data_IF_064408360504
#
_entry.id   IF_064408360504
#
_cell.length_a   1.000
_cell.length_b   1.000
_cell.length_c   1.000
_cell.angle_alpha   90.00
_cell.angle_beta   90.00
_cell.angle_gamma   90.00
#
_symmetry.space_group_name_H-M   'P 1'
#
loop_
_entity.id
_entity.type
_entity.pdbx_description
1 polymer ?
#
# COMPACT_ATOMS: atom_id res chain seq x y z
N UNK A 1 -30.18 -5.96 -76.51
CA UNK A 1 -30.24 -6.36 -75.41
C UNK A 1 -29.02 -5.55 -74.90
N UNK A 2 -29.25 -4.85 -73.78
CA UNK A 2 -28.05 -4.20 -72.84
C UNK A 2 -28.06 -5.19 -71.50
N UNK A 3 -26.88 -5.70 -71.27
CA UNK A 3 -26.52 -6.46 -70.12
C UNK A 3 -26.12 -5.47 -69.00
N UNK A 4 -26.75 -5.25 -67.82
CA UNK A 4 -26.66 -4.69 -66.61
C UNK A 4 -26.07 -5.30 -65.82
N UNK A 5 -24.62 -5.04 -65.49
CA UNK A 5 -23.66 -5.83 -64.51
C UNK A 5 -23.85 -5.15 -63.14
N UNK A 6 -24.25 -5.60 -62.38
CA UNK A 6 -24.05 -5.16 -60.87
C UNK A 6 -23.31 -5.69 -60.17
N UNK A 7 -22.10 -4.92 -59.98
CA UNK A 7 -20.60 -4.81 -58.79
C UNK A 7 -21.35 -4.90 -57.00
N UNK A 8 -21.77 -5.82 -56.63
CA UNK A 8 -21.86 -6.17 -55.57
C UNK A 8 -19.97 -5.43 -54.45
N UNK A 9 -20.01 -4.66 -54.08
CA UNK A 9 -19.28 -4.02 -52.88
C UNK A 9 -19.41 -4.91 -51.53
N UNK A 10 -18.42 -6.06 -51.75
CA UNK A 10 -18.90 -6.32 -49.96
C UNK A 10 -18.11 -5.73 -48.80
N UNK A 11 -18.20 -4.77 -48.15
CA UNK A 11 -17.67 -4.08 -46.69
C UNK A 11 -17.22 -4.61 -46.10
N UNK A 12 -16.06 -5.29 -45.79
CA UNK A 12 -15.85 -5.53 -44.89
C UNK A 12 -15.33 -4.81 -43.89
N UNK A 13 -15.64 -5.03 -42.55
CA UNK A 13 -15.96 -4.16 -41.49
C UNK A 13 -14.88 -4.81 -40.48
N UNK A 14 -13.81 -4.48 -40.54
CA UNK A 14 -12.56 -5.11 -39.67
C UNK A 14 -12.36 -4.64 -38.10
N UNK A 15 -13.32 -5.77 -37.54
CA UNK A 15 -13.47 -5.48 -36.26
C UNK A 15 -11.74 -5.70 -35.64
N UNK A 16 -11.13 -4.57 -35.05
CA UNK A 16 -9.89 -4.45 -34.19
C UNK A 16 -10.45 -4.94 -33.10
N UNK A 17 -10.14 -5.74 -32.58
CA UNK A 17 -10.32 -6.32 -31.17
C UNK A 17 -8.68 -5.85 -30.48
N UNK A 18 -9.21 -4.46 -30.05
CA UNK A 18 -7.91 -4.45 -29.25
C UNK A 18 -8.07 -4.97 -27.99
N UNK A 19 -7.37 -5.97 -27.90
CA UNK A 19 -7.24 -7.09 -26.01
C UNK A 19 -6.61 -6.01 -25.44
N UNK A 20 -7.04 -5.34 -24.83
CA UNK A 20 -6.39 -4.23 -23.87
C UNK A 20 -5.64 -5.25 -22.95
N UNK A 21 -4.26 -5.01 -23.12
CA UNK A 21 -3.22 -6.32 -22.94
C UNK A 21 -3.21 -6.67 -21.06
N UNK A 22 -3.47 -7.39 -20.49
CA UNK A 22 -3.96 -7.49 -19.39
C UNK A 22 -2.10 -7.27 -18.22
N UNK A 23 -2.27 -6.56 -17.86
CA UNK A 23 -1.16 -6.32 -16.75
C UNK A 23 -1.07 -6.94 -15.57
N UNK A 24 0.28 -7.73 -15.94
CA UNK A 24 0.91 -8.28 -14.92
C UNK A 24 2.15 -8.31 -14.02
N UNK A 25 2.38 -9.19 -13.29
CA UNK A 25 3.50 -8.73 -12.11
C UNK A 25 4.29 -9.61 -13.01
N UNK A 26 5.92 -9.11 -12.55
CA UNK A 26 7.20 -10.08 -12.24
C UNK A 26 7.64 -10.30 -11.26
N UNK A 27 8.78 -10.92 -10.96
CA UNK A 27 9.70 -11.23 -9.75
C UNK A 27 10.31 -10.08 -9.55
N UNK A 28 10.72 -9.10 -8.33
CA UNK A 28 11.49 -8.54 -8.40
C UNK A 28 12.66 -8.86 -7.45
N UNK A 29 12.33 -10.10 -6.60
CA UNK A 29 13.46 -10.28 -5.99
C UNK A 29 13.01 -11.87 -5.60
N UNK A 30 14.47 -12.80 -5.41
CA UNK A 30 14.12 -13.92 -5.64
C UNK A 30 12.83 -14.73 -4.37
N UNK A 31 12.58 -15.69 -4.39
CA UNK A 31 11.17 -16.58 -3.92
C UNK A 31 11.58 -16.57 -2.19
N UNK A 32 11.20 -16.63 -1.69
CA UNK A 32 11.09 -16.68 -0.21
C UNK A 32 12.81 -15.71 0.38
N UNK A 33 12.57 -15.00 -0.32
CA UNK A 33 13.59 -13.68 0.25
C UNK A 33 13.37 -12.95 1.48
N UNK A 34 11.89 -13.28 1.80
CA UNK A 34 11.19 -12.53 3.39
C UNK A 34 10.59 -14.13 4.28
N UNK A 35 10.41 -13.34 5.55
CA UNK A 35 9.55 -13.97 6.32
C UNK A 35 7.85 -14.23 5.78
N UNK A 36 7.05 -14.92 6.43
CA UNK A 36 5.23 -14.91 6.06
C UNK A 36 4.98 -13.67 6.03
N UNK A 37 5.76 -12.69 6.92
CA UNK A 37 5.30 -11.54 7.27
C UNK A 37 5.35 -10.05 5.90
N UNK A 38 5.84 -11.10 4.96
CA UNK A 38 6.29 -9.71 3.76
C UNK A 38 5.70 -8.21 3.85
N UNK A 39 6.19 -7.27 4.07
CA UNK A 39 5.01 -6.39 3.93
C UNK A 39 5.84 -5.03 3.82
N UNK A 40 5.14 -3.69 3.76
CA UNK A 40 5.75 -2.61 3.85
C UNK A 40 6.83 -1.81 2.72
N UNK A 41 6.44 -2.37 1.82
CA UNK A 41 7.34 -1.84 1.13
C UNK A 41 7.15 -0.17 0.80
N UNK A 42 8.30 1.05 1.05
CA UNK A 42 8.71 2.11 0.76
C UNK A 42 10.16 2.14 -0.31
N UNK A 43 9.64 3.68 -0.97
CA UNK A 43 10.66 3.90 -1.85
C UNK A 43 11.20 5.00 -1.65
N UNK A 44 12.68 5.46 -1.33
CA UNK A 44 13.04 6.53 -0.85
C UNK A 44 13.71 7.83 -1.62
N UNK A 45 13.75 8.88 -1.81
CA UNK A 45 13.98 9.76 -2.63
C UNK A 45 15.45 9.56 -3.79
N UNK A 46 16.12 8.18 -3.25
CA UNK A 46 17.72 7.92 -3.66
C UNK A 46 16.90 6.57 -4.95
N UNK A 47 15.75 6.70 -4.77
CA UNK A 47 15.39 5.23 -5.60
C UNK A 47 15.23 3.75 -4.74
N UNK A 48 16.01 3.70 -3.90
CA UNK A 48 15.98 2.66 -3.07
C UNK A 48 15.04 2.00 -2.02
N UNK A 49 14.60 0.87 -2.31
CA UNK A 49 13.51 -0.10 -2.03
C UNK A 49 13.84 -0.18 -0.47
N UNK A 50 12.78 -0.47 0.49
CA UNK A 50 12.72 -0.77 1.51
C UNK A 50 11.44 -1.33 1.79
N UNK A 51 11.82 -2.87 2.65
CA UNK A 51 10.45 -3.61 2.77
C UNK A 51 10.81 -4.32 3.90
N UNK A 52 9.95 -4.27 4.96
CA UNK A 52 10.17 -5.28 6.30
C UNK A 52 10.25 -6.78 6.24
N UNK A 53 10.67 -7.27 7.11
CA UNK A 53 10.74 -8.99 7.31
C UNK A 53 11.85 -9.20 6.43
N UNK A 54 12.42 -8.54 5.75
CA UNK A 54 13.71 -10.03 4.78
C UNK A 54 14.40 -10.47 5.62
N UNK A 55 14.43 -11.68 5.02
CA UNK A 55 14.99 -13.14 5.65
C UNK A 55 14.10 -13.47 6.86
N UNK A 56 14.07 -12.52 7.91
CA UNK A 56 13.14 -12.80 9.28
C UNK A 56 12.44 -11.97 9.43
N UNK A 57 11.32 -11.88 10.68
CA UNK A 57 10.63 -11.05 10.95
C UNK A 57 11.89 -10.21 12.24
N UNK A 58 11.43 -9.12 12.32
CA UNK A 58 11.51 -7.75 13.39
C UNK A 58 13.64 -7.16 12.28
N UNK A 59 13.18 -7.09 11.21
CA UNK A 59 14.45 -6.83 9.88
C UNK A 59 13.65 -5.54 8.72
N UNK A 60 14.59 -4.97 8.32
CA UNK A 60 14.12 -4.04 7.38
C UNK A 60 15.08 -4.31 5.74
N UNK A 61 14.78 -4.69 4.89
CA UNK A 61 15.51 -5.12 3.70
C UNK A 61 15.69 -3.81 3.26
N UNK A 62 16.98 -3.23 2.86
CA UNK A 62 17.33 -2.51 1.50
C UNK A 62 17.55 -3.33 0.25
N UNK A 63 17.20 -2.29 -0.70
CA UNK A 63 17.16 -2.97 -2.33
C UNK A 63 17.77 -1.39 -3.22
N UNK A 64 19.16 -1.51 -3.32
CA UNK A 64 19.86 -0.57 -4.44
C UNK A 64 19.06 -0.76 -5.66
N UNK A 65 19.29 0.41 -6.17
CA UNK A 65 18.41 0.19 -8.08
C UNK A 65 19.82 -0.46 -9.11
N UNK A 66 20.99 -0.71 -8.26
CA UNK A 66 21.68 -1.70 -8.59
C UNK A 66 21.25 -3.07 -8.38
N UNK A 67 20.38 -3.74 -7.99
CA UNK A 67 20.19 -4.94 -7.67
C UNK A 67 20.66 -5.55 -6.32
N UNK A 68 21.49 -4.87 -5.47
CA UNK A 68 22.20 -4.81 -4.44
C UNK A 68 21.37 -4.95 -3.27
N UNK A 69 21.57 -5.75 -2.53
CA UNK A 69 20.26 -6.01 -1.08
C UNK A 69 21.00 -6.06 0.15
N UNK A 70 20.24 -6.12 1.44
CA UNK A 70 21.00 -6.15 2.39
C UNK A 70 20.30 -5.74 3.51
N UNK A 71 20.19 -6.68 4.90
CA UNK A 71 19.17 -6.18 5.95
C UNK A 71 19.94 -5.15 6.37
N UNK A 72 19.34 -4.08 6.08
CA UNK A 72 19.65 -2.30 6.86
C UNK A 72 19.62 -2.53 7.93
N UNK A 73 18.87 -3.05 8.91
CA UNK A 73 18.29 -3.08 10.08
C UNK A 73 17.95 -4.03 10.90
N UNK A 74 18.17 -4.37 12.14
CA UNK A 74 16.96 -5.45 12.38
C UNK A 74 16.71 -4.71 13.85
N UNK A 75 15.21 -4.52 13.74
CA UNK A 75 14.34 -3.81 15.41
C UNK A 75 15.14 -4.59 16.48
N UNK A 76 14.55 -3.60 17.57
CA UNK A 76 14.57 -4.27 19.02
C UNK A 76 13.68 -5.45 19.03
N UNK A 77 13.99 -6.32 20.10
CA UNK A 77 13.67 -7.33 20.41
C UNK A 77 12.16 -7.60 20.64
N UNK A 78 11.26 -8.27 19.88
CA UNK A 78 9.53 -8.25 20.53
C UNK A 78 8.94 -7.48 19.48
N UNK A 79 10.33 -6.45 18.34
CA UNK A 79 9.24 -5.78 17.00
C UNK A 79 9.48 -6.05 15.96
N UNK A 80 8.02 -6.21 15.61
CA UNK A 80 7.90 -6.87 14.17
C UNK A 80 7.34 -5.68 13.42
N UNK A 81 7.91 -5.14 12.58
CA UNK A 81 7.14 -4.07 11.55
C UNK A 81 6.55 -4.61 10.59
N UNK A 82 5.11 -3.72 10.10
CA UNK A 82 4.42 -3.92 9.01
C UNK A 82 4.10 -3.08 7.96
N UNK A 83 4.82 -1.68 8.29
CA UNK A 83 4.49 -0.88 7.22
C UNK A 83 6.04 -0.02 7.08
N UNK A 84 6.37 0.71 6.44
CA UNK A 84 7.20 1.81 6.35
C UNK A 84 6.55 3.44 5.55
N UNK A 85 7.33 4.30 5.80
CA UNK A 85 7.20 5.84 5.53
C UNK A 85 8.68 6.80 5.79
N UNK A 86 8.35 7.43 4.88
CA UNK A 86 9.91 8.75 4.84
C UNK A 86 9.42 9.50 5.73
N UNK A 87 9.50 10.35 6.42
CA UNK A 87 9.07 11.65 6.82
C UNK A 87 9.59 12.80 6.05
N UNK A 88 9.63 13.84 6.49
CA UNK A 88 10.26 14.90 5.52
C UNK A 88 11.69 15.09 5.30
N UNK A 89 12.36 14.42 6.43
CA UNK A 89 13.94 14.69 6.73
C UNK A 89 14.48 13.32 6.05
N UNK A 90 13.82 11.98 5.41
CA UNK A 90 14.32 10.83 5.25
C UNK A 90 14.27 9.87 6.23
N UNK A 91 14.10 9.98 7.52
CA UNK A 91 13.87 9.24 8.19
C UNK A 91 12.31 8.29 8.09
N UNK A 92 12.90 7.16 8.36
CA UNK A 92 11.97 5.79 8.71
C UNK A 92 11.16 5.84 9.83
N UNK A 93 9.74 6.00 9.38
CA UNK A 93 8.60 5.75 10.55
C UNK A 93 8.41 4.35 10.34
N UNK A 94 7.94 3.20 11.26
CA UNK A 94 7.68 2.26 10.99
C UNK A 94 6.31 1.84 11.74
N UNK A 95 5.16 1.60 11.24
CA UNK A 95 4.04 0.69 12.48
C UNK A 95 4.43 -0.45 12.84
N UNK A 96 5.22 -0.65 14.25
CA UNK A 96 5.81 -1.71 14.64
C UNK A 96 4.36 -2.57 15.58
N UNK A 97 3.92 -3.63 14.47
CA UNK A 97 2.69 -4.04 14.69
C UNK A 97 2.66 -4.85 16.21
N UNK A 98 4.11 -5.61 16.76
CA UNK A 98 4.27 -6.60 17.27
C UNK A 98 4.65 -6.19 19.11
N UNK A 99 5.45 -4.69 18.47
CA UNK A 99 5.92 -4.05 19.81
C UNK A 99 4.36 -2.82 20.09
N UNK A 100 3.39 -2.57 19.03
CA UNK A 100 2.78 -1.65 19.93
C UNK A 100 3.04 0.05 19.67
N UNK A 101 3.95 -0.13 18.90
CA UNK A 101 4.94 1.44 18.62
C UNK A 101 4.66 1.98 17.48
N UNK A 102 5.03 3.21 16.94
CA UNK A 102 5.53 3.82 15.84
C UNK A 102 7.14 4.02 16.14
N UNK A 103 7.88 3.08 15.11
CA UNK A 103 9.61 3.45 15.28
C UNK A 103 9.90 4.40 14.56
N UNK A 104 11.09 5.21 14.97
CA UNK A 104 12.17 5.59 13.79
C UNK A 104 13.04 5.37 13.70
N UNK A 105 13.93 5.14 12.45
CA UNK A 105 14.99 4.61 11.97
C UNK A 105 15.77 5.72 11.33
N UNK A 106 16.76 6.29 11.90
CA UNK A 106 17.76 7.18 11.09
C UNK A 106 18.73 7.06 9.87
N UNK A 107 18.63 6.96 8.74
CA UNK A 107 18.82 6.43 7.51
C UNK A 107 20.33 6.46 7.88
N UNK A 108 20.93 7.08 8.04
CA UNK A 108 22.77 7.42 8.39
C UNK A 108 23.25 6.38 9.32
N UNK A 109 23.01 6.94 10.24
CA UNK A 109 23.62 6.02 11.22
C UNK A 109 22.50 4.42 11.91
N UNK A 110 21.78 4.22 11.39
CA UNK A 110 20.86 3.18 11.54
C UNK A 110 19.94 3.01 12.89
N UNK A 111 19.72 4.26 13.34
CA UNK A 111 19.70 4.39 14.93
C UNK A 111 18.32 3.78 15.25
N UNK A 112 17.64 3.19 15.85
CA UNK A 112 16.14 2.84 15.79
C UNK A 112 16.02 3.78 17.20
N UNK A 113 14.41 3.89 17.32
CA UNK A 113 14.30 4.70 18.54
C UNK A 113 12.25 4.87 18.56
N UNK A 114 11.97 4.18 19.54
CA UNK A 114 10.23 4.39 19.81
C UNK A 114 9.61 6.16 19.69
N UNK A 115 9.13 6.50 18.38
CA UNK A 115 8.79 7.43 17.95
C UNK A 115 7.16 7.82 18.80
N UNK A 116 6.55 7.04 18.96
CA UNK A 116 5.28 6.70 19.49
C UNK A 116 4.98 5.80 20.41
N UNK A 117 4.11 6.14 21.30
CA UNK A 117 3.79 5.07 21.99
C UNK A 117 2.49 5.51 22.93
N UNK A 118 1.43 4.40 22.74
CA UNK A 118 0.31 4.93 23.60
C UNK A 118 -0.34 3.22 23.86
N UNK A 119 -1.10 3.00 25.09
CA UNK A 119 -0.97 2.33 25.64
C UNK A 119 -2.54 1.83 25.34
N UNK A 120 -3.37 2.22 24.22
CA UNK A 120 -4.16 2.05 23.69
C UNK A 120 -3.91 1.65 22.61
N UNK A 121 -2.91 1.65 21.57
CA UNK A 121 -2.20 0.96 20.22
C UNK A 121 -2.90 -0.42 20.59
N UNK A 122 -3.28 -1.21 19.32
CA UNK A 122 -3.61 -3.06 19.40
C UNK A 122 -2.60 -3.30 18.73
N UNK A 123 -2.39 -3.26 17.58
CA UNK A 123 -1.17 -3.48 16.21
C UNK A 123 -1.43 -2.63 15.37
N UNK A 124 -0.27 -1.69 15.81
CA UNK A 124 -0.41 -0.23 14.29
C UNK A 124 -0.07 -1.30 13.17
N UNK A 125 -0.20 -1.17 12.02
CA UNK A 125 -0.68 -1.67 10.96
C UNK A 125 0.06 -1.21 10.00
N UNK A 126 -0.85 -0.39 9.17
CA UNK A 126 -0.11 0.77 7.91
C UNK A 126 -0.26 1.40 8.75
N UNK A 127 0.64 3.01 8.16
CA UNK A 127 0.62 3.95 8.22
C UNK A 127 0.84 5.17 7.06
N UNK A 128 0.29 6.30 6.86
CA UNK A 128 0.58 6.90 5.62
C UNK A 128 1.17 8.82 6.23
N UNK A 129 1.92 9.28 5.68
CA UNK A 129 2.14 10.59 6.06
C UNK A 129 1.82 11.96 5.44
N UNK A 130 1.89 12.97 5.55
CA UNK A 130 1.50 14.16 5.33
C UNK A 130 3.13 15.26 4.88
N UNK A 131 2.46 16.19 4.37
CA UNK A 131 3.79 16.82 4.11
C UNK A 131 4.21 17.96 5.38
N UNK A 132 2.98 17.65 6.41
CA UNK A 132 3.29 18.37 7.75
C UNK A 132 4.29 17.58 8.47
N UNK A 133 4.60 16.83 8.31
CA UNK A 133 4.71 15.25 8.75
C UNK A 133 3.64 14.55 10.00
N UNK A 134 2.43 14.77 9.96
CA UNK A 134 1.43 14.12 10.52
C UNK A 134 1.45 12.73 9.56
N UNK A 135 1.07 12.10 10.96
CA UNK A 135 1.07 10.37 10.45
C UNK A 135 -0.30 10.23 11.01
N UNK A 136 -0.93 9.10 9.97
CA UNK A 136 -2.41 8.62 10.06
C UNK A 136 -1.97 7.23 9.99
N UNK A 137 -2.72 6.36 11.18
CA UNK A 137 -1.90 4.93 11.64
C UNK A 137 -3.49 4.05 11.67
N UNK A 138 -3.59 3.25 10.77
CA UNK A 138 -4.46 1.91 11.28
C UNK A 138 -4.10 1.25 11.96
N UNK A 139 -4.82 0.77 12.97
CA UNK A 139 -4.94 0.49 14.21
C UNK A 139 -5.75 -1.18 14.30
N UNK A 140 -5.11 -2.34 13.67
CA UNK A 140 -6.40 -3.45 13.78
C UNK A 140 -6.50 -3.82 15.17
N UNK A 141 -7.46 -4.94 15.68
CA UNK A 141 -7.48 -5.89 16.58
C UNK A 141 -8.20 -7.30 15.69
N UNK A 142 -7.52 -7.89 15.55
CA UNK A 142 -7.36 -8.88 14.70
C UNK A 142 -8.33 -10.15 15.59
N UNK A 143 -7.70 -10.42 16.67
CA UNK A 143 -8.93 -10.76 17.33
C UNK A 143 -10.26 -10.73 17.75
N UNK A 144 -10.88 -9.64 17.61
CA UNK A 144 -12.19 -9.24 17.46
C UNK A 144 -12.66 -8.76 16.63
N UNK A 145 -12.02 -8.80 15.42
CA UNK A 145 -12.07 -8.18 13.84
C UNK A 145 -12.68 -6.57 14.50
N UNK A 146 -12.25 -6.01 14.88
CA UNK A 146 -12.42 -4.34 15.01
C UNK A 146 -10.94 -3.78 14.52
N UNK A 147 -11.25 -2.34 14.60
CA UNK A 147 -10.09 -1.36 14.54
C UNK A 147 -10.00 0.12 14.99
N UNK A 148 -8.84 0.85 15.08
CA UNK A 148 -9.23 2.34 15.12
C UNK A 148 -8.06 2.91 14.39
N UNK A 149 -8.52 4.23 14.49
CA UNK A 149 -7.75 5.19 13.15
C UNK A 149 -7.11 6.10 14.72
N UNK A 150 -6.03 6.17 13.98
CA UNK A 150 -5.27 7.36 15.00
C UNK A 150 -4.33 8.53 14.15
N UNK A 151 -4.03 9.19 14.24
CA UNK A 151 -3.23 10.85 13.68
C UNK A 151 -2.35 11.09 15.79
N UNK A 152 -0.90 10.77 14.45
CA UNK A 152 0.26 10.89 15.11
C UNK A 152 0.88 12.08 14.60
N UNK A 153 0.94 13.60 15.89
CA UNK A 153 1.67 14.76 15.42
C UNK A 153 3.34 14.31 14.83
N UNK A 154 3.97 15.57 14.44
CA UNK A 154 5.15 15.47 14.53
C UNK A 154 5.99 15.40 15.63
N UNK A 155 5.84 15.74 16.96
CA UNK A 155 6.40 15.51 17.77
C UNK A 155 6.10 13.58 18.39
N UNK A 156 5.45 12.70 18.12
CA UNK A 156 5.16 11.65 18.61
C UNK A 156 4.03 11.68 19.54
N UNK A 157 3.16 12.93 19.43
CA UNK A 157 1.88 12.80 20.36
C UNK A 157 0.61 12.40 19.43
N UNK A 158 -0.09 11.21 20.11
CA UNK A 158 -1.03 10.28 19.30
C UNK A 158 -2.21 10.80 19.60
N UNK A 159 -2.91 10.73 18.84
CA UNK A 159 -4.71 11.16 19.04
C UNK A 159 -5.74 10.08 18.18
N UNK A 160 -6.14 9.71 19.30
CA UNK A 160 -7.31 8.92 18.84
C UNK A 160 -8.38 9.61 17.96
N UNK A 161 -8.49 9.27 16.91
CA UNK A 161 -9.25 9.89 15.65
C UNK A 161 -10.94 8.99 15.78
N UNK A 162 -10.93 7.61 15.38
CA UNK A 162 -12.15 6.90 15.73
C UNK A 162 -11.79 5.49 16.08
N UNK A 163 -12.50 4.92 17.10
CA UNK A 163 -12.33 3.74 17.40
C UNK A 163 -14.06 2.69 16.73
N UNK A 164 -13.98 1.36 17.18
CA UNK A 164 -14.85 0.69 16.88
C UNK A 164 -15.48 0.73 15.11
N UNK A 165 -14.32 0.50 14.09
CA UNK A 165 -14.12 0.14 13.29
C UNK A 165 -14.12 -0.90 12.90
N UNK A 166 -13.93 -1.93 11.68
CA UNK A 166 -13.84 -3.18 10.93
C UNK A 166 -12.51 -3.51 11.47
N UNK A 167 -12.00 -3.95 11.01
CA UNK A 167 -10.75 -4.91 11.16
C UNK A 167 -9.70 -3.82 9.70
N UNK A 168 -8.92 -2.44 10.60
CA UNK A 168 -8.26 -1.20 9.69
C UNK A 168 -7.30 -1.79 9.06
N UNK A 169 -6.77 -1.23 8.01
CA UNK A 169 -5.52 -2.02 7.33
C UNK A 169 -5.08 -1.36 6.52
N UNK A 170 -4.98 -1.27 5.15
CA UNK A 170 -4.37 -0.35 4.85
C UNK A 170 -5.03 1.52 4.87
N UNK A 171 -4.07 2.18 4.45
CA UNK A 171 -4.28 3.38 5.01
C UNK A 171 -3.69 4.60 4.11
N UNK A 172 -4.08 5.77 3.17
CA UNK A 172 -3.22 6.65 2.16
C UNK A 172 -4.08 8.14 2.37
N UNK A 173 -3.20 8.97 1.90
CA UNK A 173 -3.75 10.29 1.80
C UNK A 173 -3.93 10.45 0.19
N UNK A 174 -4.96 10.72 -0.52
CA UNK A 174 -4.78 11.35 -1.44
C UNK A 174 -3.37 12.04 -2.11
N UNK A 175 -2.79 12.42 -3.04
CA UNK A 175 -2.14 13.58 -3.31
C UNK A 175 -2.31 14.38 -2.93
N UNK A 176 -3.51 15.16 -2.90
CA UNK A 176 -3.59 16.98 -2.86
C UNK A 176 -3.90 16.99 -0.74
N UNK A 177 -3.42 15.95 -0.18
CA UNK A 177 -3.67 15.31 1.32
C UNK A 177 -5.17 15.78 1.59
N UNK A 178 -6.16 15.89 0.88
CA UNK A 178 -7.79 16.41 1.17
C UNK A 178 -8.47 15.40 1.45
N UNK A 179 -8.07 13.85 1.48
CA UNK A 179 -8.74 12.81 1.12
C UNK A 179 -8.04 11.39 2.33
N UNK A 180 -7.97 11.42 3.04
CA UNK A 180 -7.97 9.56 3.81
C UNK A 180 -9.05 8.94 3.56
N UNK A 181 -7.87 7.55 3.00
CA UNK A 181 -8.77 6.38 2.93
C UNK A 181 -7.73 5.09 3.99
N UNK A 182 -9.09 4.79 4.28
CA UNK A 182 -9.04 3.79 5.34
C UNK A 182 -9.37 2.32 5.13
N UNK A 183 -9.12 1.14 4.83
CA UNK A 183 -9.72 -0.11 4.83
C UNK A 183 -10.18 -0.77 5.76
N UNK A 184 -11.00 -1.82 5.58
CA UNK A 184 -11.25 -2.76 6.69
C UNK A 184 -11.35 -3.98 5.67
N UNK A 185 -10.10 -4.64 6.12
CA UNK A 185 -9.59 -5.94 5.58
C UNK A 185 -11.06 -7.26 5.42
N UNK A 186 -11.48 -6.96 6.54
CA UNK A 186 -12.47 -8.77 6.50
C UNK A 186 -13.97 -8.12 6.01
N UNK A 187 -14.02 -6.74 6.60
CA UNK A 187 -15.54 -6.21 5.68
C UNK A 187 -15.11 -5.42 4.48
N UNK A 188 -14.23 -5.80 4.00
CA UNK A 188 -13.80 -5.32 2.93
C UNK A 188 -14.64 -3.98 2.40
N UNK A 189 -14.60 -3.25 3.03
CA UNK A 189 -14.86 -1.97 2.90
C UNK A 189 -13.51 -0.53 2.50
N UNK A 190 -13.87 0.35 1.43
CA UNK A 190 -13.13 1.07 1.61
C UNK A 190 -13.42 2.57 2.25
N UNK A 191 -13.19 3.01 3.09
CA UNK A 191 -13.61 4.35 3.76
C UNK A 191 -12.76 5.46 3.33
N UNK A 192 -13.68 6.66 3.03
CA UNK A 192 -12.77 8.12 3.25
C UNK A 192 -13.24 8.91 4.02
N UNK A 193 -12.54 9.91 4.43
CA UNK A 193 -12.28 11.32 4.81
C UNK A 193 -12.04 12.31 4.56
N UNK A 194 -12.97 13.52 4.40
CA UNK A 194 -12.34 14.74 4.31
C UNK A 194 -10.96 15.00 5.81
N UNK A 195 -10.12 16.13 5.42
CA UNK A 195 -9.13 15.89 5.94
C UNK A 195 -8.74 17.23 5.85
N UNK A 196 -8.75 18.10 7.13
CA UNK A 196 -8.30 20.00 7.22
C UNK A 196 -6.85 19.91 7.37
N UNK A 197 -6.64 21.03 7.21
CA UNK A 197 -5.01 21.48 7.04
C UNK A 197 -4.15 21.16 8.33
N UNK A 198 -4.55 20.99 9.72
CA UNK A 198 -4.45 20.54 10.74
C UNK A 198 -4.63 18.94 11.05
N UNK A 199 -4.98 18.28 10.26
CA UNK A 199 -4.98 17.10 10.14
C UNK A 199 -5.66 16.46 10.95
N UNK A 200 -7.08 17.07 10.98
CA UNK A 200 -8.26 16.45 12.02
C UNK A 200 -9.11 15.86 10.52
N UNK A 201 -10.10 14.73 10.80
CA UNK A 201 -10.74 13.85 10.09
C UNK A 201 -12.14 14.65 10.40
N UNK A 202 -12.77 14.19 8.91
CA UNK A 202 -14.74 14.74 8.74
C UNK A 202 -15.43 13.64 7.66
N UNK A 203 -16.40 13.55 7.92
CA UNK A 203 -17.37 13.22 6.74
C UNK A 203 -17.11 12.09 6.10
N UNK A 204 -16.66 11.00 6.90
CA UNK A 204 -17.02 9.91 6.72
C UNK A 204 -18.10 9.20 5.33
N UNK A 205 -17.43 8.96 4.58
CA UNK A 205 -18.33 8.32 3.74
C UNK A 205 -18.03 6.55 3.39
N UNK A 206 -18.79 5.90 2.92
CA UNK A 206 -18.04 4.08 1.58
C UNK A 206 -17.51 5.07 0.77
N UNK A 207 -16.34 4.78 0.27
CA UNK A 207 -15.74 4.94 -0.80
C UNK A 207 -16.11 3.92 -1.87
N UNK A 208 -15.65 2.87 -1.53
CA UNK A 208 -15.98 1.25 -2.25
C UNK A 208 -16.36 -0.01 -1.50
N UNK A 209 -17.41 -1.03 -1.48
CA UNK A 209 -17.46 -2.23 -1.25
C UNK A 209 -16.72 -3.34 -2.40
N UNK A 210 -16.32 -4.10 -1.82
CA UNK A 210 -15.62 -5.36 -2.44
C UNK A 210 -16.55 -6.59 -2.05
N UNK A 211 -17.37 -6.84 -2.55
CA UNK A 211 -18.26 -8.84 -2.58
C UNK A 211 -16.84 -9.84 -2.29
N UNK A 212 -15.58 -9.81 -3.11
CA UNK A 212 -14.91 -10.72 -2.38
C UNK A 212 -13.54 -10.64 -1.91
N UNK A 213 -12.76 -11.36 -1.55
CA UNK A 213 -11.48 -11.29 -1.01
C UNK A 213 -11.08 -10.34 -0.03
N UNK A 214 -9.80 -10.52 0.92
CA UNK A 214 -9.82 -9.48 2.02
C UNK A 214 -8.95 -7.96 1.07
N UNK A 215 -8.85 -7.36 1.92
CA UNK A 215 -8.24 -5.49 1.66
C UNK A 215 -7.03 -6.08 2.27
N UNK A 216 -5.88 -5.48 1.88
CA UNK A 216 -4.83 -4.97 2.93
C UNK A 216 -3.67 -3.56 2.52
N UNK A 217 -2.66 -3.94 2.25
CA UNK A 217 -2.03 -2.05 1.60
C UNK A 217 -3.21 -1.57 0.51
N UNK A 218 -2.63 -0.05 0.63
CA UNK A 218 -3.04 0.82 -0.61
C UNK A 218 -2.39 1.82 -0.97
N UNK A 219 -2.10 2.22 -2.34
CA UNK A 219 -1.66 3.20 -2.54
C UNK A 219 -2.26 3.95 -3.44
N UNK A 220 -1.81 5.70 -3.67
CA UNK A 220 -2.71 6.45 -5.20
C UNK A 220 -1.60 6.74 -5.63
N UNK A 221 -2.27 6.56 -7.19
CA UNK A 221 -0.95 7.60 -7.62
C UNK A 221 -1.45 9.02 -7.90
N UNK A 222 -0.06 9.42 -8.87
CA UNK A 222 -0.33 10.82 -8.68
C UNK A 222 -1.37 11.44 -9.15
N UNK A 223 -2.24 11.08 -10.35
CA UNK A 223 -3.50 11.37 -10.66
C UNK A 223 -4.94 10.81 -9.52
N UNK A 224 -4.64 10.36 -8.11
CA UNK A 224 -5.15 10.26 -7.36
C UNK A 224 -5.98 8.63 -7.26
N UNK A 225 -5.65 7.67 -8.43
CA UNK A 225 -6.19 6.50 -8.50
C UNK A 225 -5.49 5.73 -7.63
N UNK A 226 -6.46 5.29 -6.70
CA UNK A 226 -6.32 4.39 -5.53
C UNK A 226 -5.95 2.72 -5.57
N UNK A 227 -4.77 2.37 -5.69
CA UNK A 227 -4.46 0.47 -5.90
C UNK A 227 -4.75 0.14 -4.53
N UNK A 228 -5.52 -0.56 -4.66
CA UNK A 228 -6.34 -1.66 -3.57
C UNK A 228 -5.06 -3.04 -3.78
N UNK A 229 -4.76 -3.63 -3.05
CA UNK A 229 -4.09 -4.80 -2.79
C UNK A 229 -5.30 -5.97 -2.02
N UNK A 230 -5.29 -7.19 -2.92
CA UNK A 230 -6.68 -7.87 -2.65
C UNK A 230 -6.08 -9.26 -2.23
N UNK A 231 -5.69 -9.36 -1.05
CA UNK A 231 -5.39 -10.32 -0.29
C UNK A 231 -6.24 -11.67 -0.79
N UNK A 232 -6.02 -12.54 -0.53
CA UNK A 232 -6.31 -14.11 -1.27
C UNK A 232 -7.01 -14.14 -2.38
N UNK A 233 -6.94 -12.55 -3.45
CA UNK A 233 -7.59 -12.60 -4.62
C UNK A 233 -6.41 -12.61 -5.62
N UNK A 234 -5.51 -12.46 -5.20
CA UNK A 234 -4.07 -12.41 -6.39
C UNK A 234 -4.33 -11.36 -6.97
N UNK A 235 -4.54 -10.15 -6.53
CA UNK A 235 -4.49 -9.23 -7.86
C UNK A 235 -4.73 -7.60 -7.07
N UNK A 236 -4.54 -6.52 -7.92
CA UNK A 236 -4.50 -5.02 -7.13
C UNK A 236 -5.83 -4.75 -7.85
N UNK A 237 -6.82 -4.09 -7.18
CA UNK A 237 -7.96 -3.05 -7.95
C UNK A 237 -7.77 -1.85 -7.71
N UNK A 238 -7.33 -1.06 -8.87
CA UNK A 238 -7.46 0.46 -9.04
C UNK A 238 -9.28 1.14 -9.19
N UNK A 239 -9.06 1.49 -8.13
CA UNK A 239 -10.16 2.57 -8.40
C UNK A 239 -9.73 4.36 -8.65
N UNK A 240 -10.97 4.83 -9.37
CA UNK A 240 -10.90 6.45 -9.63
C UNK A 240 -11.02 6.93 -8.84
N UNK A 241 -10.64 8.30 -8.71
CA UNK A 241 -10.85 9.32 -7.43
C UNK A 241 -12.55 9.37 -7.20
N UNK A 242 -13.39 9.13 -8.31
CA UNK A 242 -14.75 9.49 -8.16
C UNK A 242 -15.30 7.69 -7.31
N UNK A 243 -14.19 6.82 -7.27
CA UNK A 243 -14.66 5.10 -6.48
C UNK A 243 -15.35 4.08 -7.64
N UNK A 244 -14.66 4.47 -8.69
CA UNK A 244 -14.91 3.47 -9.89
C UNK A 244 -13.77 2.58 -10.13
N UNK A 245 -14.19 1.24 -10.40
CA UNK A 245 -13.11 0.04 -10.65
C UNK A 245 -12.69 0.45 -11.96
N UNK A 246 -11.52 0.69 -12.47
CA UNK A 246 -10.95 1.03 -13.57
C UNK A 246 -10.42 0.26 -14.28
N UNK A 247 -9.42 -0.67 -13.35
CA UNK A 247 -8.27 -1.53 -13.88
C UNK A 247 -8.41 -2.43 -12.30
N UNK A 248 -7.60 -3.93 -13.46
CA UNK A 248 -7.33 -4.86 -12.43
C UNK A 248 -6.17 -5.56 -12.42
N UNK A 249 -5.04 -5.73 -11.68
CA UNK A 249 -3.71 -5.94 -12.19
C UNK A 249 -3.42 -7.30 -11.64
N UNK A 250 -3.15 -8.03 -12.39
CA UNK A 250 -2.83 -9.73 -11.62
C UNK A 250 -1.29 -10.01 -11.44
N UNK A 251 -0.94 -10.93 -10.27
CA UNK A 251 -0.08 -11.01 -9.50
C UNK A 251 0.46 -12.36 -9.50
N UNK A 252 1.00 -13.11 -9.37
CA UNK A 252 1.50 -14.60 -9.61
C UNK A 252 1.09 -15.18 -8.17
N UNK A 253 1.40 -14.53 -6.98
CA UNK A 253 1.08 -14.93 -6.21
C UNK A 253 -0.69 -14.42 -5.50
N UNK A 254 -1.00 -14.82 -4.23
CA UNK A 254 -2.58 -14.77 -4.29
C UNK A 254 -2.44 -13.78 -3.04
N UNK A 255 -1.72 -13.69 -2.33
CA UNK A 255 -1.31 -12.73 -0.41
C UNK A 255 -0.76 -11.81 -0.98
N UNK A 256 -1.59 -10.67 -1.64
CA UNK A 256 -0.46 -9.50 -1.98
C UNK A 256 -1.11 -8.41 -0.75
N UNK A 257 0.06 -8.41 -0.43
CA UNK A 257 -0.05 -7.20 0.92
C UNK A 257 0.07 -6.40 0.32
N UNK A 258 1.03 -5.47 0.12
CA UNK A 258 0.80 -3.98 0.44
C UNK A 258 2.22 -3.75 -1.44
N UNK A 259 2.22 -2.26 -1.67
CA UNK A 259 2.13 -1.91 -2.65
C UNK A 259 3.14 -0.63 -2.41
N UNK A 260 4.29 -0.36 -3.40
CA UNK A 260 5.01 0.75 -3.64
C UNK A 260 5.03 1.58 -5.04
N UNK A 261 5.17 3.16 -5.06
CA UNK A 261 5.47 3.35 -6.53
C UNK A 261 7.41 4.01 -6.23
N UNK A 262 7.55 3.86 -7.44
CA UNK A 262 9.27 3.91 -7.22
C UNK A 262 9.62 3.89 -8.52
N UNK A 263 11.61 3.21 -8.77
CA UNK A 263 11.71 4.04 -10.65
C UNK A 263 11.96 5.16 -10.49
N UNK A 264 13.03 5.43 -11.89
CA UNK A 264 13.54 6.78 -12.02
C UNK A 264 12.29 7.86 -12.22
N UNK A 265 11.87 7.37 -12.73
CA UNK A 265 10.02 7.98 -13.62
C UNK A 265 8.56 7.69 -12.38
N UNK A 266 8.72 7.46 -11.49
CA UNK A 266 7.56 6.82 -10.43
C UNK A 266 6.95 6.11 -11.02
N UNK A 267 7.07 4.93 -12.03
CA UNK A 267 6.23 4.40 -12.87
C UNK A 267 6.30 2.82 -12.62
N UNK A 268 7.56 2.54 -11.63
CA UNK A 268 7.74 1.15 -10.96
C UNK A 268 6.73 0.98 -10.20
N UNK A 269 6.02 -0.36 -9.82
CA UNK A 269 5.74 -0.58 -9.03
C UNK A 269 5.89 -1.91 -8.11
N UNK A 270 6.49 -1.60 -7.19
CA UNK A 270 7.18 -2.88 -6.30
C UNK A 270 5.26 -3.39 -5.01
N UNK A 271 5.51 -4.64 -5.08
CA UNK A 271 4.13 -5.81 -4.52
C UNK A 271 4.88 -6.61 -3.78
N UNK A 272 4.60 -6.52 -2.59
CA UNK A 272 4.64 -7.35 -1.79
C UNK A 272 3.59 -8.62 -1.83
N UNK A 273 4.47 -9.85 -1.59
CA UNK A 273 3.48 -11.03 -1.61
C UNK A 273 3.81 -11.89 -0.68
N UNK A 274 3.05 -12.64 0.30
CA UNK A 274 3.44 -13.36 1.93
C UNK A 274 3.55 -14.43 1.28
N UNK A 275 2.69 -15.23 0.32
CA UNK A 275 2.55 -16.75 0.14
C UNK A 275 3.79 -16.90 -0.83
N UNK A 276 4.46 -16.22 -1.85
CA UNK A 276 5.24 -16.16 -2.14
C UNK A 276 6.56 -15.89 -1.53
N UNK A 277 6.56 -14.75 -0.73
CA UNK A 277 7.56 -14.83 0.28
C UNK A 277 8.66 -13.78 -0.63
N UNK A 278 7.97 -13.27 -1.18
CA UNK A 278 9.17 -11.96 -2.50
C UNK A 278 8.74 -10.55 -2.81
N UNK A 279 9.25 -9.70 -3.20
CA UNK A 279 8.85 -8.65 -4.35
C UNK A 279 8.41 -8.66 -5.19
N UNK A 280 7.34 -8.37 -5.91
CA UNK A 280 6.62 -8.60 -7.56
C UNK A 280 7.37 -7.00 -8.19
N UNK A 281 6.74 -7.03 -9.38
CA UNK A 281 6.91 -5.72 -9.44
C UNK A 281 6.17 -5.76 -11.45
N UNK A 282 5.54 -4.03 -11.46
CA UNK A 282 5.19 -4.04 -12.76
C UNK A 282 5.17 -2.54 -12.94
N UNK A 283 4.85 -2.05 -14.41
CA UNK A 283 4.59 -0.69 -14.73
C UNK A 283 3.80 -0.51 -15.28
N UNK A 284 3.05 1.25 -14.41
CA UNK A 284 1.99 1.41 -14.62
C UNK A 284 1.87 2.69 -15.43
#
# INVERSE_FOLDING_TARGET
MKKNLYILSALFLAFSCNIARQISTSDFTPLNSFSQNCEGPAVDRKGQLYVVNYQKDGTVGRFQPDGKAEVFVTLPEGSTANAIRFDSRGDLLLADFSGHNILKINPETRAVSTFCHDIRFNQPNDICINRQDVIFASDPNWSNNTGQLWRIDKNGKATLLESGMGTTNGIELSPDEKTLYVNESIQRNVWAYSVSPDGQVSNKRLFFHFDDHGLDGMKCDRRGNLYVTRWGGGKIDVLSPDGKLIKSISTQGKQVSNLAFGGPDGRTVYVTLQDRKCVETFRN
#
